data_IF_586711324772
#
_entry.id   IF_586711324772
#
_cell.length_a   1.000
_cell.length_b   1.000
_cell.length_c   1.000
_cell.angle_alpha   90.00
_cell.angle_beta   90.00
_cell.angle_gamma   90.00
#
_symmetry.space_group_name_H-M   'P 1'
#
loop_
_entity.id
_entity.type
_entity.pdbx_description
1 polymer ?
#
# COMPACT_ATOMS: atom_id res chain seq x y z
N UNK A 1 -17.42 22.18 5.01
CA UNK A 1 -18.05 20.08 4.21
C UNK A 1 -18.82 19.79 4.97
N UNK A 2 -19.39 19.49 6.01
CA UNK A 2 -20.31 18.52 6.99
C UNK A 2 -21.95 19.31 6.25
N UNK A 3 -21.85 20.01 7.02
CA UNK A 3 -23.32 20.83 6.36
C UNK A 3 -23.40 21.27 4.75
N UNK A 4 -22.30 21.01 4.26
CA UNK A 4 -22.24 20.57 2.18
C UNK A 4 -23.09 19.10 1.94
N UNK A 5 -22.29 18.24 2.63
CA UNK A 5 -23.09 17.30 2.37
C UNK A 5 -24.40 16.90 2.63
N UNK A 6 -24.78 17.00 4.11
CA UNK A 6 -26.06 16.50 4.56
C UNK A 6 -26.89 17.89 4.47
N UNK A 7 -26.62 18.91 3.72
CA UNK A 7 -27.49 19.41 2.71
C UNK A 7 -27.98 19.31 1.49
N UNK A 8 -26.51 19.10 0.91
CA UNK A 8 -26.95 18.57 -0.81
C UNK A 8 -27.40 17.05 -1.02
N UNK A 9 -26.22 15.90 -0.38
CA UNK A 9 -26.12 14.60 -0.60
C UNK A 9 -26.82 13.66 -0.07
N UNK A 10 -28.66 14.06 -0.69
CA UNK A 10 -29.56 13.50 -0.68
C UNK A 10 -29.77 12.47 -0.90
N UNK A 11 -29.91 12.23 -2.74
CA UNK A 11 -30.01 10.77 -2.52
C UNK A 11 -28.95 10.14 -3.73
N UNK A 12 -29.23 8.91 -4.50
CA UNK A 12 -28.47 8.21 -4.81
C UNK A 12 -26.77 8.00 -4.20
N UNK A 13 -25.91 7.85 -4.77
CA UNK A 13 -24.29 7.21 -4.39
C UNK A 13 -24.02 8.70 -3.84
N UNK A 14 -24.45 9.58 -4.08
CA UNK A 14 -24.53 11.15 -2.53
C UNK A 14 -25.27 10.79 -1.42
N UNK A 15 -26.24 10.16 -1.52
CA UNK A 15 -26.98 10.08 -0.49
C UNK A 15 -26.32 8.95 0.22
N UNK A 16 -26.00 8.13 -0.36
CA UNK A 16 -25.20 6.54 0.25
C UNK A 16 -23.80 6.71 0.89
N UNK A 17 -23.06 7.89 0.29
CA UNK A 17 -22.11 8.45 0.77
C UNK A 17 -22.05 9.18 2.26
N UNK A 18 -23.31 10.05 1.80
CA UNK A 18 -23.92 10.39 3.09
C UNK A 18 -24.29 9.55 4.92
N UNK A 19 -25.13 8.79 4.36
CA UNK A 19 -25.51 7.47 4.88
C UNK A 19 -24.12 6.91 5.38
N UNK A 20 -22.92 6.46 4.90
CA UNK A 20 -21.49 5.37 5.05
C UNK A 20 -21.33 6.15 6.00
N UNK A 21 -20.96 7.80 6.00
CA UNK A 21 -19.98 8.97 6.74
C UNK A 21 -20.96 8.80 7.72
N UNK A 22 -22.15 9.23 8.17
CA UNK A 22 -22.90 9.27 9.21
C UNK A 22 -22.32 7.95 10.43
N UNK A 23 -22.61 6.39 9.40
CA UNK A 23 -22.55 5.36 9.98
C UNK A 23 -21.26 4.81 10.55
N UNK A 24 -20.13 5.19 10.50
CA UNK A 24 -18.50 5.33 10.25
C UNK A 24 -18.65 6.19 11.34
N UNK A 25 -19.09 7.33 11.51
CA UNK A 25 -18.64 8.20 13.02
C UNK A 25 -19.46 7.66 14.29
N UNK A 26 -20.54 7.21 14.18
CA UNK A 26 -21.51 7.02 14.78
C UNK A 26 -20.76 5.63 15.71
N UNK A 27 -20.94 4.80 14.57
CA UNK A 27 -19.77 3.84 14.83
C UNK A 27 -18.66 3.93 15.88
N UNK A 28 -17.80 4.80 15.40
CA UNK A 28 -16.06 5.08 15.73
C UNK A 28 -16.68 5.72 17.41
N UNK A 29 -18.02 6.86 17.43
CA UNK A 29 -18.29 7.53 18.89
C UNK A 29 -18.88 6.77 19.89
N UNK A 30 -19.14 5.18 19.37
CA UNK A 30 -19.16 3.81 20.33
C UNK A 30 -18.15 3.14 20.75
N UNK A 31 -16.77 3.94 20.53
CA UNK A 31 -15.61 3.07 20.55
C UNK A 31 -15.48 1.58 19.92
N UNK A 32 -16.25 2.12 18.44
CA UNK A 32 -16.21 0.62 17.58
C UNK A 32 -14.20 0.69 16.88
N UNK A 33 -14.36 -0.65 16.52
CA UNK A 33 -12.83 -0.92 16.04
C UNK A 33 -13.35 -1.25 14.93
N UNK A 34 -12.42 -0.26 13.80
CA UNK A 34 -12.84 -0.59 12.31
C UNK A 34 -11.30 -1.28 11.87
N UNK A 35 -11.97 -2.14 11.02
CA UNK A 35 -10.70 -3.07 10.15
C UNK A 35 -10.93 -1.94 8.82
N UNK A 36 -9.80 -1.84 7.82
CA UNK A 36 -10.18 -1.62 6.57
C UNK A 36 -9.72 -2.58 5.86
N UNK A 37 -10.41 -2.78 4.50
CA UNK A 37 -9.67 -3.68 3.63
C UNK A 37 -9.48 -2.37 2.26
N UNK A 38 -8.51 -3.13 2.04
CA UNK A 38 -7.45 -2.46 0.23
C UNK A 38 -7.89 -3.30 -0.63
N UNK A 39 -8.45 -2.69 -1.35
CA UNK A 39 -8.65 -3.21 -3.18
C UNK A 39 -7.86 -2.00 -4.21
N UNK A 40 -7.79 -2.43 -5.29
CA UNK A 40 -7.09 -2.06 -6.26
C UNK A 40 -5.79 -1.18 -5.70
N UNK A 41 -5.46 0.04 -6.82
CA UNK A 41 -3.80 0.53 -6.42
C UNK A 41 -4.37 1.71 -5.68
N UNK A 42 -4.74 1.35 -4.24
CA UNK A 42 -4.85 2.69 -3.42
C UNK A 42 -3.57 3.34 -2.67
N UNK A 43 -2.82 2.55 -2.73
CA UNK A 43 -1.46 3.22 -2.17
C UNK A 43 -0.86 4.64 -3.30
N UNK A 44 -0.96 4.01 -4.15
CA UNK A 44 -0.90 4.79 -5.70
C UNK A 44 -1.67 5.71 -5.52
N UNK A 45 -3.55 5.64 -5.49
CA UNK A 45 -4.06 6.44 -4.99
C UNK A 45 -4.18 7.68 -4.38
N UNK A 46 -3.13 7.46 -3.09
CA UNK A 46 -2.40 8.15 -1.73
C UNK A 46 -3.61 8.13 -0.86
N UNK A 47 -4.11 7.24 -0.69
CA UNK A 47 -4.83 6.68 0.87
C UNK A 47 -4.50 7.33 1.76
N UNK A 48 -3.14 6.90 1.71
CA UNK A 48 -2.41 6.81 2.94
C UNK A 48 -2.18 8.25 3.72
N UNK A 49 -2.71 9.56 2.83
CA UNK A 49 -3.11 10.96 3.10
C UNK A 49 -4.34 11.09 4.27
N UNK A 50 -5.30 9.97 4.15
CA UNK A 50 -6.55 9.84 5.24
C UNK A 50 -6.41 8.44 6.02
N UNK A 51 -5.80 7.38 5.74
CA UNK A 51 -5.20 6.23 6.66
C UNK A 51 -4.39 6.75 7.22
N UNK A 52 -3.37 7.38 7.46
CA UNK A 52 -2.28 7.14 7.81
C UNK A 52 -2.93 8.01 9.31
N UNK A 53 -3.08 9.28 9.04
CA UNK A 53 -3.89 9.97 10.20
C UNK A 53 -4.75 8.75 11.05
N UNK A 54 -5.59 8.75 10.60
CA UNK A 54 -7.13 7.74 11.07
C UNK A 54 -6.19 6.15 11.59
N UNK A 55 -5.13 5.84 11.57
CA UNK A 55 -4.21 4.77 11.91
C UNK A 55 -3.72 5.54 13.40
N UNK A 56 -2.63 6.70 13.43
CA UNK A 56 -2.09 7.09 14.49
C UNK A 56 -3.35 7.81 16.00
N UNK A 57 -4.27 8.34 14.96
CA UNK A 57 -5.60 8.46 15.50
C UNK A 57 -6.21 7.45 17.08
N UNK A 58 -5.64 5.80 16.43
CA UNK A 58 -6.13 4.64 17.01
C UNK A 58 -7.36 4.27 16.45
N UNK A 59 -7.85 5.21 15.42
CA UNK A 59 -9.77 4.57 14.88
C UNK A 59 -9.10 3.37 14.27
N UNK A 60 -7.82 2.87 13.70
CA UNK A 60 -7.78 1.51 12.75
C UNK A 60 -7.06 0.40 13.65
N UNK A 61 -7.29 -0.74 13.42
CA UNK A 61 -7.08 -1.64 14.48
C UNK A 61 -6.48 -2.93 13.75
N UNK A 62 -7.27 -2.90 12.17
CA UNK A 62 -6.67 -3.86 11.36
C UNK A 62 -6.79 -3.41 10.30
N UNK A 63 -5.68 -3.94 9.16
CA UNK A 63 -5.90 -4.14 7.57
C UNK A 63 -5.84 -5.46 6.78
N UNK A 64 -6.71 -5.37 6.41
CA UNK A 64 -6.62 -6.29 4.85
C UNK A 64 -6.64 -5.85 3.46
N UNK A 65 -4.93 -5.90 2.71
CA UNK A 65 -5.02 -5.51 1.81
C UNK A 65 -4.02 -6.49 0.28
N UNK A 66 -3.87 -6.31 -0.49
CA UNK A 66 -3.16 -7.05 -1.25
C UNK A 66 -1.83 -6.82 -1.15
N UNK A 67 -0.67 -7.61 -1.77
CA UNK A 67 0.35 -7.12 -1.81
C UNK A 67 0.98 -5.77 -2.50
N UNK A 68 0.43 -5.84 -3.66
CA UNK A 68 0.49 -3.88 -4.22
C UNK A 68 0.74 -2.89 -3.60
N UNK A 69 -0.50 -3.04 -2.68
CA UNK A 69 -0.85 -1.53 -1.53
C UNK A 69 0.25 -1.47 -0.84
N UNK A 70 1.04 -2.66 -0.52
CA UNK A 70 2.07 -2.70 0.98
C UNK A 70 3.61 -2.16 0.06
N UNK A 71 3.56 -2.56 -0.43
CA UNK A 71 4.96 -1.91 -1.88
C UNK A 71 4.78 -0.45 -2.55
N UNK A 72 3.73 -0.46 -3.12
CA UNK A 72 3.34 1.23 -3.64
C UNK A 72 3.86 2.41 -2.30
N UNK A 73 2.90 2.05 -1.19
CA UNK A 73 3.41 2.88 -0.36
C UNK A 73 5.12 3.03 0.03
N UNK A 74 5.24 2.29 -0.08
CA UNK A 74 6.98 2.39 0.87
C UNK A 74 7.70 2.80 -0.58
N UNK A 75 7.33 2.67 -1.87
CA UNK A 75 7.68 2.98 -2.97
C UNK A 75 7.78 4.69 -3.50
N UNK A 76 6.61 4.92 -2.65
CA UNK A 76 5.87 6.58 -3.10
C UNK A 76 6.75 7.08 -1.80
N UNK A 77 6.64 6.46 -0.83
CA UNK A 77 7.61 6.86 1.11
C UNK A 77 8.97 7.25 -0.16
N UNK A 78 9.44 6.31 -0.86
CA UNK A 78 11.13 6.62 -1.30
C UNK A 78 11.39 7.34 -2.18
N UNK A 79 10.25 7.51 -3.12
CA UNK A 79 11.08 8.01 -4.51
C UNK A 79 9.74 8.80 -5.15
N UNK A 80 8.87 9.48 -4.54
CA UNK A 80 7.73 10.00 -5.28
C UNK A 80 8.08 11.04 -6.08
N UNK A 81 9.24 11.79 -5.97
CA UNK A 81 9.70 12.90 -6.83
C UNK A 81 10.44 12.40 -8.45
N UNK A 82 10.63 11.01 -8.40
CA UNK A 82 10.98 10.47 -9.16
C UNK A 82 9.50 9.44 -10.09
N UNK A 83 8.79 9.87 -10.12
CA UNK A 83 7.21 8.92 -10.55
C UNK A 83 7.51 9.76 -12.00
N UNK A 84 6.60 9.24 -12.78
CA UNK A 84 6.63 9.85 -14.00
C UNK A 84 4.81 10.13 -13.99
N UNK A 85 4.45 10.71 -14.87
CA UNK A 85 3.13 11.52 -15.08
C UNK A 85 3.05 10.91 -16.32
N UNK A 86 1.41 10.37 -16.72
CA UNK A 86 1.04 9.79 -17.91
C UNK A 86 -0.46 10.48 -18.63
N UNK A 87 -0.60 12.12 -18.64
CA UNK A 87 -1.65 12.87 -18.34
C UNK A 87 -2.82 12.36 -19.54
N UNK A 88 -2.09 11.59 -21.03
CA UNK A 88 -3.37 11.03 -21.80
C UNK A 88 -3.66 9.48 -21.24
N UNK A 89 -3.46 9.03 -20.32
CA UNK A 89 -3.04 7.26 -20.37
C UNK A 89 -4.72 6.95 -20.74
N UNK A 90 -5.89 7.38 -20.79
CA UNK A 90 -6.41 6.46 -21.22
C UNK A 90 -7.05 6.30 -23.03
N UNK A 91 -6.13 7.11 -23.28
CA UNK A 91 -6.44 7.28 -25.01
C UNK A 91 -4.94 6.66 -26.22
N UNK A 92 -4.10 6.11 -25.14
CA UNK A 92 -2.49 5.47 -25.52
C UNK A 92 -3.06 4.78 -26.46
N UNK A 93 -1.80 4.90 -27.44
CA UNK A 93 -2.05 3.58 -28.67
C UNK A 93 -1.20 2.62 -28.01
N UNK A 94 -0.99 1.35 -28.62
CA UNK A 94 -0.66 0.22 -28.59
C UNK A 94 1.38 0.64 -28.32
N UNK A 95 1.70 1.31 -29.56
CA UNK A 95 3.13 1.93 -29.30
C UNK A 95 3.47 2.61 -28.42
N UNK A 96 2.71 3.49 -27.91
CA UNK A 96 2.73 4.20 -26.83
C UNK A 96 2.94 3.57 -25.24
N UNK A 97 1.75 3.03 -25.02
CA UNK A 97 1.93 1.57 -24.26
C UNK A 97 3.39 0.90 -23.70
N UNK A 98 3.63 0.78 -25.08
CA UNK A 98 4.67 -0.09 -25.17
C UNK A 98 6.47 0.39 -24.62
N UNK A 99 5.97 1.66 -24.63
CA UNK A 99 7.09 2.19 -24.21
C UNK A 99 7.07 2.76 -22.72
N UNK A 100 6.10 2.58 -21.79
CA UNK A 100 5.79 2.29 -20.62
C UNK A 100 6.18 1.74 -19.73
N UNK A 101 6.76 1.89 -18.75
CA UNK A 101 7.52 0.60 -17.47
C UNK A 101 6.79 1.27 -16.59
N UNK A 102 6.03 0.19 -15.88
CA UNK A 102 5.78 -0.45 -14.43
C UNK A 102 4.48 0.93 -14.27
N UNK A 103 3.72 1.14 -15.19
CA UNK A 103 2.53 2.06 -15.45
C UNK A 103 1.39 1.34 -14.29
N UNK A 104 1.02 2.44 -13.94
CA UNK A 104 -0.26 2.25 -13.05
C UNK A 104 -1.09 3.32 -13.47
N UNK A 105 -2.19 3.26 -14.14
CA UNK A 105 -3.35 4.53 -14.74
C UNK A 105 -2.39 5.36 -15.10
N UNK A 106 -2.07 7.01 -14.82
CA UNK A 106 -1.68 8.21 -15.06
C UNK A 106 0.08 7.94 -14.18
N UNK A 107 0.28 6.89 -13.85
CA UNK A 107 1.86 6.65 -13.29
C UNK A 107 2.62 6.14 -13.64
N UNK A 108 3.50 6.67 -13.10
CA UNK A 108 4.75 4.88 -13.61
C UNK A 108 5.63 5.39 -12.23
N UNK A 109 5.89 4.05 -12.01
CA UNK A 109 6.88 3.66 -10.60
C UNK A 109 8.60 3.65 -11.12
N UNK A 110 9.39 4.68 -10.55
CA UNK A 110 10.66 4.69 -10.87
C UNK A 110 11.00 3.42 -10.15
N UNK A 111 11.45 2.66 -11.18
CA UNK A 111 12.08 1.00 -11.60
C UNK A 111 13.44 1.51 -10.56
N UNK A 112 14.75 1.88 -11.05
CA UNK A 112 15.47 1.85 -10.40
C UNK A 112 15.65 2.92 -8.70
N UNK A 113 14.72 4.16 -8.71
CA UNK A 113 14.90 4.07 -7.24
C UNK A 113 13.71 3.81 -6.41
N UNK A 114 12.61 2.93 -7.04
CA UNK A 114 11.97 2.31 -5.94
C UNK A 114 12.60 1.10 -5.70
N UNK A 115 11.76 -0.17 -6.82
CA UNK A 115 11.58 -0.98 -7.02
C UNK A 115 13.25 -2.10 -6.48
N UNK A 116 14.22 -1.19 -7.36
CA UNK A 116 15.43 -1.80 -7.24
C UNK A 116 15.89 -1.93 -6.21
N UNK A 117 15.72 -0.51 -5.34
CA UNK A 117 16.48 -0.30 -4.01
C UNK A 117 15.54 -0.89 -2.85
N UNK A 118 14.55 -0.93 -3.01
CA UNK A 118 13.69 -1.80 -1.84
C UNK A 118 14.18 -3.35 -2.07
N UNK A 119 14.47 -3.73 -3.44
CA UNK A 119 14.62 -5.39 -3.11
C UNK A 119 16.24 -5.98 -2.87
N UNK A 120 17.08 -4.53 -2.99
CA UNK A 120 18.71 -4.81 -2.77
C UNK A 120 18.46 -4.82 -0.93
N UNK A 121 17.57 -4.02 -0.21
CA UNK A 121 17.44 -3.98 1.21
C UNK A 121 16.72 -5.09 1.19
N UNK A 122 15.64 -5.92 0.97
CA UNK A 122 14.73 -7.11 1.16
C UNK A 122 16.05 -8.51 1.05
N UNK A 123 16.69 -8.38 -0.27
CA UNK A 123 17.37 -9.45 -0.26
C UNK A 123 18.25 -9.99 1.06
N UNK A 124 18.79 -8.94 2.05
CA UNK A 124 19.25 -8.86 2.53
C UNK A 124 18.85 -9.55 4.01
N UNK A 125 17.19 -9.24 4.37
CA UNK A 125 16.49 -9.79 5.13
C UNK A 125 15.87 -11.15 4.97
N UNK A 126 16.19 -10.98 3.87
CA UNK A 126 15.09 -13.44 2.94
C UNK A 126 16.18 -13.37 3.07
N UNK A 127 17.49 -13.94 3.17
CA UNK A 127 18.99 -14.47 3.13
C UNK A 127 19.18 -15.26 4.26
N UNK A 128 18.71 -14.94 5.90
CA UNK A 128 18.07 -15.21 6.90
C UNK A 128 17.22 -15.51 7.44
N UNK A 129 16.54 -15.01 6.89
CA UNK A 129 14.60 -15.37 7.35
C UNK A 129 14.73 -17.00 8.02
N UNK A 130 13.86 -17.31 9.05
CA UNK A 130 13.52 -18.50 9.50
C UNK A 130 12.11 -18.40 9.24
N UNK A 131 11.32 -17.64 8.52
CA UNK A 131 9.82 -17.66 7.73
C UNK A 131 9.27 -16.64 8.52
N UNK A 132 8.81 -15.13 7.85
CA UNK A 132 8.45 -14.23 8.54
C UNK A 132 7.26 -13.87 7.53
N UNK A 133 6.33 -13.39 7.60
CA UNK A 133 5.11 -12.54 6.66
C UNK A 133 5.29 -11.74 6.03
N UNK A 134 5.22 -11.73 4.86
CA UNK A 134 5.47 -10.37 3.94
C UNK A 134 5.44 -8.63 4.29
N UNK A 135 4.44 -8.86 5.79
CA UNK A 135 4.35 -7.26 5.70
C UNK A 135 5.46 -7.15 6.94
N UNK A 136 5.72 -7.95 7.95
CA UNK A 136 6.92 -7.98 8.81
C UNK A 136 8.29 -7.54 8.17
N UNK A 137 8.64 -8.07 7.12
CA UNK A 137 9.76 -6.95 6.24
C UNK A 137 9.46 -6.13 5.71
N UNK A 138 8.29 -5.28 5.45
CA UNK A 138 7.68 -4.06 4.79
C UNK A 138 7.89 -3.18 6.09
N UNK A 139 7.60 -3.87 7.09
CA UNK A 139 7.21 -2.84 8.47
C UNK A 139 8.82 -2.59 9.11
N UNK A 140 9.97 -3.78 9.17
CA UNK A 140 11.07 -3.44 9.62
C UNK A 140 11.86 -2.41 8.66
N UNK A 141 11.47 -2.21 7.41
CA UNK A 141 12.05 -1.17 6.08
C UNK A 141 11.73 -0.26 6.33
N UNK A 142 9.89 -0.11 6.15
CA UNK A 142 9.96 1.22 6.30
C UNK A 142 10.03 2.19 7.12
N UNK A 143 10.56 1.55 8.48
CA UNK A 143 11.45 2.39 9.84
C UNK A 143 12.25 2.92 9.46
N UNK A 144 13.48 2.69 8.19
CA UNK A 144 14.76 2.39 8.11
C UNK A 144 14.95 3.61 7.49
N UNK A 145 13.91 3.93 6.04
CA UNK A 145 14.09 4.38 4.91
C UNK A 145 14.18 6.00 5.03
N UNK A 146 14.74 6.56 3.97
CA UNK A 146 15.32 7.84 4.19
C UNK A 146 13.77 8.06 3.10
N UNK A 147 12.73 9.42 3.40
CA UNK A 147 11.69 9.48 2.71
C UNK A 147 11.68 10.66 1.95
N UNK A 148 11.15 10.34 1.22
CA UNK A 148 11.48 11.39 -0.16
C UNK A 148 9.61 12.06 0.20
N UNK A 149 9.04 11.71 -0.02
CA UNK A 149 7.73 12.27 0.54
C UNK A 149 7.35 12.50 1.69
N UNK A 150 6.32 13.27 1.97
CA UNK A 150 6.16 13.45 3.62
C UNK A 150 6.10 12.26 4.05
N UNK A 151 6.10 11.68 5.42
CA UNK A 151 6.20 10.39 5.98
C UNK A 151 5.05 10.47 6.59
N UNK A 152 4.28 11.67 7.09
CA UNK A 152 2.93 11.69 7.49
C UNK A 152 1.45 11.12 6.38
N UNK A 153 2.01 10.99 5.53
CA UNK A 153 1.43 10.57 4.26
C UNK A 153 1.71 9.13 4.53
N UNK A 154 2.37 8.29 4.60
CA UNK A 154 2.70 7.21 4.67
C UNK A 154 1.86 6.32 5.36
N UNK A 155 1.06 4.73 4.43
CA UNK A 155 -0.05 4.38 5.92
C UNK A 155 0.34 3.30 6.32
N UNK A 156 1.34 2.75 5.47
CA UNK A 156 2.69 1.60 6.01
C UNK A 156 3.44 1.77 7.15
N UNK A 157 4.00 3.18 6.87
CA UNK A 157 4.78 3.56 8.26
C UNK A 157 3.64 3.76 9.48
N UNK A 158 2.69 4.44 9.17
CA UNK A 158 1.88 4.69 10.48
C UNK A 158 1.46 3.10 11.15
N UNK A 159 1.40 1.91 10.19
CA UNK A 159 0.86 0.64 10.21
C UNK A 159 1.82 0.11 10.93
N UNK A 160 3.08 0.19 10.67
CA UNK A 160 4.41 -0.33 11.56
C UNK A 160 4.84 0.29 12.76
N UNK A 161 4.50 1.32 12.98
CA UNK A 161 4.73 2.41 14.22
C UNK A 161 3.42 2.11 15.05
N UNK A 162 2.12 1.43 14.56
CA UNK A 162 1.39 1.12 15.82
C UNK A 162 1.52 -0.31 16.07
N UNK A 163 2.31 -1.09 15.32
CA UNK A 163 1.94 -2.42 15.33
C UNK A 163 0.71 -3.42 14.77
N UNK A 164 0.37 -2.76 13.75
CA UNK A 164 -0.76 -3.23 13.06
C UNK A 164 -1.36 -4.21 12.64
N UNK A 165 -2.12 -5.33 13.18
CA UNK A 165 -2.09 -6.46 12.27
C UNK A 165 -2.55 -6.37 11.10
N UNK A 166 -1.58 -7.09 9.72
CA UNK A 166 -2.04 -7.08 8.68
C UNK A 166 -2.67 -8.32 7.81
N UNK A 167 -3.24 -8.42 7.21
CA UNK A 167 -3.29 -9.82 6.55
C UNK A 167 -3.05 -9.35 4.89
N UNK A 168 -2.59 -10.21 4.62
CA UNK A 168 -2.39 -10.12 2.81
C UNK A 168 -2.25 -11.18 2.22
N UNK A 169 -3.14 -11.81 2.32
CA UNK A 169 -3.26 -13.19 1.30
C UNK A 169 -3.16 -12.68 -0.26
N UNK A 170 -2.11 -13.93 -0.91
CA UNK A 170 -1.61 -13.38 -2.25
C UNK A 170 -0.81 -12.97 -2.53
N UNK A 171 0.19 -12.09 -1.67
CA UNK A 171 1.37 -11.57 -1.46
C UNK A 171 2.19 -11.32 -2.72
N UNK A 172 2.04 -12.84 -2.95
CA UNK A 172 2.98 -13.58 -4.18
C UNK A 172 2.12 -13.06 -5.84
N UNK A 173 1.31 -12.53 -5.89
CA UNK A 173 1.10 -11.31 -6.64
C UNK A 173 1.50 -10.17 -6.29
N UNK A 174 2.61 -9.87 -6.73
CA UNK A 174 3.05 -8.62 -6.67
C UNK A 174 4.49 -8.61 -6.80
N UNK A 175 4.74 -6.96 -6.83
CA UNK A 175 6.66 -7.42 -7.80
C UNK A 175 7.35 -7.49 -6.92
N UNK A 176 7.32 -7.62 -5.56
CA UNK A 176 8.24 -7.97 -4.28
C UNK A 176 7.82 -9.44 -4.33
N UNK A 177 6.77 -10.03 -5.00
CA UNK A 177 6.77 -11.47 -4.64
C UNK A 177 7.05 -12.13 -5.76
N UNK A 178 7.15 -11.26 -6.97
CA UNK A 178 7.60 -11.75 -8.35
C UNK A 178 9.18 -12.32 -8.29
N UNK A 179 9.91 -10.96 -7.15
CA UNK A 179 11.42 -10.10 -6.96
C UNK A 179 11.98 -11.33 -6.27
N UNK A 180 10.88 -12.05 -5.04
CA UNK A 180 11.52 -12.91 -4.23
C UNK A 180 11.49 -14.17 -5.05
N UNK A 181 10.41 -14.98 -5.70
CA UNK A 181 10.26 -16.16 -6.72
C UNK A 181 11.63 -15.97 -7.51
N UNK A 182 11.75 -15.05 -8.41
CA UNK A 182 12.83 -15.09 -9.11
C UNK A 182 14.15 -15.18 -8.42
N UNK A 183 14.49 -14.89 -7.01
CA UNK A 183 15.15 -15.01 -6.25
C UNK A 183 15.15 -16.38 -5.15
N UNK A 184 14.19 -16.83 -5.30
CA UNK A 184 14.37 -18.67 -4.82
C UNK A 184 14.82 -19.43 -6.26
N UNK A 185 14.53 -19.07 -7.35
CA UNK A 185 14.82 -19.73 -8.73
C UNK A 185 16.11 -19.31 -9.01
N UNK A 186 16.98 -18.43 -8.73
CA UNK A 186 18.41 -18.28 -8.86
C UNK A 186 19.09 -18.88 -7.66
N UNK A 187 18.72 -19.17 -6.33
CA UNK A 187 18.87 -19.90 -5.34
C UNK A 187 19.54 -18.44 -4.34
N UNK A 188 19.31 -17.74 -4.72
CA UNK A 188 19.82 -16.76 -3.84
C UNK A 188 19.02 -16.27 -2.44
N UNK A 189 18.21 -16.65 -2.31
CA UNK A 189 17.09 -16.79 -0.77
C UNK A 189 16.40 -17.97 -0.97
N UNK A 190 16.08 -18.39 0.28
CA UNK A 190 15.19 -19.85 0.65
C UNK A 190 13.81 -19.76 0.23
N UNK A 191 12.88 -21.00 -0.24
CA UNK A 191 11.26 -20.40 -0.55
C UNK A 191 10.65 -20.18 0.74
N UNK A 192 11.16 -20.94 1.70
CA UNK A 192 10.71 -20.86 3.34
C UNK A 192 10.78 -19.36 4.15
N UNK A 193 11.86 -18.59 3.30
CA UNK A 193 12.03 -16.88 4.00
C UNK A 193 11.06 -16.18 3.83
N UNK A 194 9.97 -16.14 3.62
CA UNK A 194 8.75 -15.62 3.42
C UNK A 194 7.58 -16.29 3.32
N UNK A 195 6.69 -16.47 4.44
CA UNK A 195 5.62 -17.48 4.63
C UNK A 195 4.44 -16.93 3.40
N UNK A 196 3.78 -17.65 2.85
CA UNK A 196 3.07 -17.50 2.21
C UNK A 196 1.38 -17.25 2.35
N UNK A 197 0.41 -16.92 2.06
CA UNK A 197 -0.98 -16.37 1.95
C UNK A 197 -1.80 -16.88 3.06
N UNK A 198 -1.69 -18.23 3.42
CA UNK A 198 -2.49 -19.38 4.60
C UNK A 198 -1.16 -19.31 6.06
N UNK A 199 -0.61 -18.32 6.11
CA UNK A 199 0.21 -18.11 7.09
C UNK A 199 -0.38 -17.35 7.99
N UNK A 200 -0.85 -16.27 7.23
CA UNK A 200 -2.45 -15.26 8.16
C UNK A 200 -3.13 -16.07 8.90
#
# INVERSE_FOLDING_TARGET
MRDFVEHHFRHFNAGELRRCAESLRDFIAEDGRLMITLGGAMSTAEIGRSLAPAIREGKIHAICCTGANLEEDLFHLIAASHYGEVPHWRGLSPEEESQLKNRITNRTIPEEKAIRKVESQLISLWKNSPGRLPHEFLYELVKQVEADSDPENSWLLAAAEADLPLFVPGWEDSTLGNIFAARVIDGTVDVNAVQGGIHY
#
